data_IF_325049140428
#
_entry.id   IF_325049140428
#
_cell.length_a   1.000
_cell.length_b   1.000
_cell.length_c   1.000
_cell.angle_alpha   90.00
_cell.angle_beta   90.00
_cell.angle_gamma   90.00
#
_symmetry.space_group_name_H-M   'P 1'
#
loop_
_entity.id
_entity.type
_entity.pdbx_description
1 polymer ?
#
# COMPACT_ATOMS: atom_id res chain seq x y z
N UNK A 1 -19.49 15.01 -20.49
CA UNK A 1 -18.43 15.03 -19.04
C UNK A 1 -17.22 15.17 -18.97
N UNK A 2 -17.49 16.13 -17.53
CA UNK A 2 -15.94 16.80 -17.22
C UNK A 2 -15.27 16.03 -17.25
N UNK A 3 -13.45 16.63 -17.45
CA UNK A 3 -12.32 15.43 -17.10
C UNK A 3 -12.20 15.94 -15.40
N UNK A 4 -12.17 14.59 -14.50
CA UNK A 4 -12.49 14.83 -13.06
C UNK A 4 -10.40 14.82 -12.88
N UNK A 5 -10.11 15.56 -11.93
CA UNK A 5 -8.50 15.46 -11.31
C UNK A 5 -8.28 14.32 -10.45
N UNK A 6 -7.31 13.63 -10.56
CA UNK A 6 -6.61 12.67 -9.43
C UNK A 6 -6.95 12.96 -8.18
N UNK A 7 -7.79 12.78 -7.48
CA UNK A 7 -8.06 13.23 -5.65
C UNK A 7 -7.17 13.07 -5.20
N UNK A 8 -6.41 12.37 -5.28
CA UNK A 8 -4.80 12.51 -4.08
C UNK A 8 -4.04 12.99 -4.53
N UNK A 9 -4.01 13.94 -5.84
CA UNK A 9 -2.83 14.57 -6.65
C UNK A 9 -3.56 16.39 -6.11
N UNK A 10 -5.17 16.10 -5.99
CA UNK A 10 -5.26 16.88 -6.11
C UNK A 10 -4.86 17.60 -4.47
N UNK A 11 -4.84 16.83 -3.11
CA UNK A 11 -4.59 16.72 -2.08
C UNK A 11 -2.93 16.69 -1.40
N UNK A 12 -2.24 16.83 -1.95
CA UNK A 12 -1.03 16.91 -1.78
C UNK A 12 -0.51 17.41 -1.10
N UNK A 13 0.26 17.98 -0.70
CA UNK A 13 1.08 18.97 -0.02
C UNK A 13 0.06 19.93 1.07
N UNK A 14 -1.59 19.29 0.90
CA UNK A 14 -2.49 20.24 1.84
C UNK A 14 -2.53 19.62 3.17
N UNK A 15 -3.17 18.40 3.32
CA UNK A 15 -3.02 16.99 3.64
C UNK A 15 -3.22 15.97 3.28
N UNK A 16 -2.51 15.62 2.65
CA UNK A 16 -2.24 14.25 1.65
C UNK A 16 -0.48 14.33 1.55
N UNK A 17 0.53 13.42 2.06
CA UNK A 17 1.30 13.10 1.61
C UNK A 17 1.95 12.34 1.34
N UNK A 18 2.82 12.32 0.13
CA UNK A 18 3.38 11.42 -0.94
C UNK A 18 3.45 9.88 -0.63
N UNK A 19 3.30 9.17 -1.04
CA UNK A 19 3.49 7.56 -0.93
C UNK A 19 5.00 6.97 -1.24
N UNK A 20 5.51 7.71 -2.23
CA UNK A 20 7.14 7.24 -2.46
C UNK A 20 8.48 9.05 -2.32
N UNK A 21 8.35 8.61 -1.00
CA UNK A 21 9.09 9.87 -0.58
C UNK A 21 10.42 9.59 -0.91
N UNK A 22 11.18 10.25 -2.04
CA UNK A 22 12.67 10.06 -2.52
C UNK A 22 13.16 10.85 -3.19
N UNK A 23 13.83 11.54 -3.67
CA UNK A 23 14.46 11.93 -5.05
C UNK A 23 15.90 11.33 -5.63
N UNK A 24 15.84 11.42 -6.69
CA UNK A 24 16.81 11.05 -7.88
C UNK A 24 17.18 12.27 -9.06
N UNK A 25 18.63 11.93 -9.31
CA UNK A 25 18.67 12.43 -10.43
C UNK A 25 17.93 12.17 -11.52
N UNK A 26 18.00 12.74 -13.02
CA UNK A 26 17.49 12.25 -14.29
C UNK A 26 17.82 10.82 -14.28
N UNK A 27 19.00 10.61 -14.33
CA UNK A 27 19.93 9.57 -14.88
C UNK A 27 19.02 7.58 -14.21
N UNK A 28 18.73 7.71 -12.43
CA UNK A 28 18.60 7.09 -11.30
C UNK A 28 17.29 6.68 -11.94
N UNK A 29 16.11 7.76 -11.92
CA UNK A 29 15.08 8.45 -11.48
C UNK A 29 14.30 6.93 -12.37
N UNK A 30 13.92 6.80 -13.81
CA UNK A 30 13.25 5.93 -14.03
C UNK A 30 13.33 4.35 -13.58
N UNK A 31 14.97 3.87 -13.13
CA UNK A 31 14.91 2.67 -12.78
C UNK A 31 14.52 2.72 -11.23
N UNK A 32 14.29 3.67 -10.19
CA UNK A 32 14.15 3.98 -9.33
C UNK A 32 12.30 3.79 -9.57
N UNK A 33 11.73 4.41 -10.18
CA UNK A 33 10.27 4.47 -10.44
C UNK A 33 10.15 2.91 -10.41
N UNK A 34 10.73 2.25 -11.85
CA UNK A 34 10.45 0.93 -12.32
C UNK A 34 10.48 0.18 -10.67
N UNK A 35 11.11 0.58 -9.98
CA UNK A 35 11.44 -0.57 -8.91
C UNK A 35 10.46 -0.41 -7.99
N UNK A 36 9.55 1.09 -7.05
CA UNK A 36 9.09 1.24 -6.81
C UNK A 36 7.72 0.48 -7.06
N UNK A 37 7.41 0.53 -8.35
CA UNK A 37 6.56 0.00 -9.71
C UNK A 37 6.25 -1.33 -9.32
N UNK A 38 7.40 -2.39 -9.03
CA UNK A 38 7.57 -3.88 -8.59
C UNK A 38 7.07 -3.72 -7.88
N UNK A 39 7.44 -3.32 -6.83
CA UNK A 39 7.14 -3.62 -5.24
C UNK A 39 5.77 -3.29 -5.02
N UNK A 40 5.17 -2.07 -5.44
CA UNK A 40 3.56 -2.49 -5.15
C UNK A 40 2.93 -2.84 -5.80
N UNK A 41 3.50 -3.17 -7.14
CA UNK A 41 2.66 -4.65 -7.76
C UNK A 41 2.24 -5.92 -7.18
N UNK A 42 3.92 -6.23 -6.79
CA UNK A 42 4.19 -7.67 -5.87
C UNK A 42 3.28 -7.29 -4.62
N UNK A 43 3.41 -6.62 -3.65
CA UNK A 43 2.64 -6.10 -2.52
C UNK A 43 1.24 -6.13 -2.14
N UNK A 44 0.40 -5.74 -3.63
CA UNK A 44 -0.89 -5.57 -4.29
C UNK A 44 -1.34 -7.34 -4.36
N UNK A 45 -0.28 -7.81 -5.14
CA UNK A 45 -0.72 -9.02 -5.01
C UNK A 45 -1.12 -10.30 -3.99
N UNK A 46 0.06 -10.63 -3.25
CA UNK A 46 0.71 -10.92 -2.14
C UNK A 46 0.16 -10.63 -0.60
N UNK A 47 -0.67 -9.07 -0.76
CA UNK A 47 -1.30 -8.83 0.61
C UNK A 47 -2.88 -8.60 0.03
N UNK A 48 -3.45 -9.06 -1.15
CA UNK A 48 -4.82 -9.22 -1.49
C UNK A 48 -5.58 -9.88 0.09
N UNK A 49 -6.23 -8.90 0.66
CA UNK A 49 -7.43 -9.36 1.93
C UNK A 49 -6.52 -9.29 3.31
N UNK A 50 -6.04 -8.53 3.53
CA UNK A 50 -4.67 -8.36 4.39
C UNK A 50 -5.57 -6.83 4.63
N UNK A 51 -6.37 -6.27 4.20
CA UNK A 51 -6.67 -4.92 4.40
C UNK A 51 -5.30 -3.74 4.82
N UNK A 52 -4.98 -3.87 3.61
CA UNK A 52 -3.72 -2.73 3.74
C UNK A 52 -4.60 -1.40 3.52
N UNK A 53 -4.49 -0.25 3.89
CA UNK A 53 -4.72 0.70 3.51
C UNK A 53 -3.57 1.95 2.78
N UNK A 54 -2.01 1.76 2.60
CA UNK A 54 -0.94 2.53 2.45
C UNK A 54 0.21 1.74 2.18
N UNK A 55 0.84 1.93 1.36
CA UNK A 55 2.63 1.50 0.71
C UNK A 55 3.04 3.13 1.04
N UNK A 56 3.92 3.17 1.68
CA UNK A 56 4.63 4.18 1.85
C UNK A 56 6.41 3.82 1.48
N UNK A 57 7.22 4.08 0.15
CA UNK A 57 8.53 4.08 -0.35
C UNK A 57 9.16 5.09 -0.12
N UNK A 58 10.05 5.02 1.24
CA UNK A 58 11.08 5.93 1.25
C UNK A 58 12.71 5.06 1.01
N UNK A 59 13.14 5.75 0.28
CA UNK A 59 14.56 6.25 0.13
C UNK A 59 15.70 6.52 0.55
N UNK A 60 16.85 5.62 1.09
CA UNK A 60 17.98 6.94 1.89
C UNK A 60 18.92 5.79 0.40
N UNK A 61 20.62 6.92 0.80
CA UNK A 61 21.61 6.06 0.00
C UNK A 61 21.84 4.87 -0.11
N UNK A 62 21.44 3.83 1.20
CA UNK A 62 21.83 2.47 0.85
C UNK A 62 20.64 0.97 0.98
N UNK A 63 19.63 1.96 1.44
CA UNK A 63 18.29 1.14 1.86
C UNK A 63 17.36 1.91 1.68
N UNK A 64 16.31 0.93 1.05
CA UNK A 64 14.42 0.99 0.87
C UNK A 64 13.98 0.59 2.13
N UNK A 65 12.99 1.43 2.56
CA UNK A 65 12.33 1.50 3.44
C UNK A 65 10.80 0.91 3.35
N UNK A 66 10.24 0.62 3.32
CA UNK A 66 8.92 -0.18 2.60
C UNK A 66 8.03 -0.23 3.95
N UNK A 67 6.92 0.96 4.41
CA UNK A 67 6.10 1.04 5.22
C UNK A 67 4.71 0.52 4.55
N UNK A 68 4.52 -0.53 5.12
CA UNK A 68 2.82 -0.85 5.09
C UNK A 68 1.92 -0.80 6.25
N UNK A 69 0.97 0.12 5.92
CA UNK A 69 -0.36 0.38 7.10
C UNK A 69 -1.07 -0.40 6.57
N UNK A 70 -1.49 -1.15 7.96
CA UNK A 70 -2.60 -2.09 7.72
C UNK A 70 -3.49 -2.40 9.04
N UNK A 71 -5.12 -2.85 9.03
CA UNK A 71 -5.75 -2.69 9.99
C UNK A 71 -5.68 -4.33 10.79
N UNK A 72 -4.85 -4.84 9.93
CA UNK A 72 -4.50 -6.93 10.49
C UNK A 72 -3.13 -6.78 10.16
N UNK A 73 -2.17 -5.97 11.12
CA UNK A 73 -0.71 -6.71 11.72
C UNK A 73 -0.36 -8.42 11.37
N UNK A 74 -1.17 -8.34 12.37
CA UNK A 74 -0.96 -10.18 12.56
C UNK A 74 -0.90 -10.99 11.46
N UNK A 75 -1.82 -10.96 10.59
CA UNK A 75 -1.97 -11.18 8.89
C UNK A 75 -0.67 -11.16 8.22
N UNK A 76 -0.27 -9.69 8.08
CA UNK A 76 0.86 -9.75 7.40
C UNK A 76 1.73 -9.94 7.80
N UNK A 77 2.26 -9.74 9.45
CA UNK A 77 3.77 -10.41 10.08
C UNK A 77 3.76 -11.85 10.10
N UNK A 78 2.76 -13.08 9.91
CA UNK A 78 2.55 -14.30 10.31
C UNK A 78 2.96 -14.88 11.35
N UNK A 79 3.31 -16.39 11.67
CA UNK A 79 3.48 -16.71 12.41
C UNK A 79 4.93 -16.63 12.91
N UNK A 80 5.03 -15.77 13.81
CA UNK A 80 6.80 -15.90 14.26
C UNK A 80 7.61 -15.08 13.26
N UNK A 81 6.88 -14.26 12.26
CA UNK A 81 7.80 -13.10 11.53
C UNK A 81 7.79 -13.42 10.07
N UNK A 82 7.54 -14.95 10.14
CA UNK A 82 7.50 -15.76 9.02
C UNK A 82 7.61 -15.08 7.72
N UNK A 83 6.58 -14.15 7.12
CA UNK A 83 5.83 -13.92 6.53
C UNK A 83 6.45 -12.74 5.62
N UNK A 84 7.02 -11.83 6.86
CA UNK A 84 7.50 -11.15 6.76
C UNK A 84 9.27 -10.91 6.45
N UNK A 85 9.53 -12.00 6.41
CA UNK A 85 10.88 -12.57 5.70
C UNK A 85 10.68 -12.89 4.73
N UNK A 86 9.52 -13.90 4.50
CA UNK A 86 9.70 -13.95 3.27
C UNK A 86 9.43 -13.03 1.91
N UNK A 87 8.25 -12.12 2.46
CA UNK A 87 8.53 -10.66 1.44
C UNK A 87 9.61 -10.27 1.06
N UNK A 88 10.15 -9.84 2.83
CA UNK A 88 11.55 -9.04 2.38
C UNK A 88 12.59 -10.01 1.39
N UNK A 89 12.63 -11.22 1.38
CA UNK A 89 14.06 -11.50 0.44
C UNK A 89 13.22 -11.56 -1.02
N UNK A 90 11.66 -12.22 -1.29
CA UNK A 90 10.97 -11.65 -2.65
C UNK A 90 11.76 -10.30 -3.29
N UNK A 91 11.17 -9.41 -2.40
CA UNK A 91 11.55 -8.08 -2.72
C UNK A 91 13.06 -7.78 -3.21
N UNK A 92 13.76 -8.22 -2.26
CA UNK A 92 14.95 -8.06 -2.73
C UNK A 92 15.98 -8.72 -4.21
N UNK A 93 15.23 -9.93 -3.74
CA UNK A 93 15.76 -10.27 -5.09
C UNK A 93 14.64 -9.75 -6.59
N UNK A 94 13.62 -9.36 -6.48
CA UNK A 94 13.13 -8.55 -7.68
C UNK A 94 13.61 -7.14 -8.25
N UNK A 95 14.26 -6.04 -7.00
CA UNK A 95 14.98 -4.95 -7.33
C UNK A 95 16.12 -4.86 -7.07
N UNK A 96 16.86 -5.81 -5.95
CA UNK A 96 18.57 -6.12 -6.37
C UNK A 96 18.81 -5.18 -5.43
N UNK A 97 17.87 -4.31 -4.22
CA UNK A 97 18.10 -3.35 -3.16
C UNK A 97 18.31 -3.94 -1.97
N UNK A 98 18.50 -3.06 -1.12
CA UNK A 98 18.83 -3.89 0.86
C UNK A 98 17.05 -3.34 1.07
N UNK A 99 16.22 -3.79 1.52
CA UNK A 99 14.84 -3.39 1.77
C UNK A 99 14.63 -3.65 3.13
N UNK A 100 14.10 -3.10 3.98
CA UNK A 100 13.21 -3.04 5.05
C UNK A 100 11.73 -2.77 4.78
N UNK A 101 10.98 -4.00 5.58
CA UNK A 101 10.03 -3.63 5.14
C UNK A 101 9.23 -3.48 7.10
N UNK A 102 8.63 -2.15 7.35
CA UNK A 102 7.79 -1.82 8.53
C UNK A 102 6.41 -1.97 8.66
N UNK A 103 5.65 -2.49 9.01
CA UNK A 103 4.28 -2.64 9.35
C UNK A 103 3.73 -1.46 10.41
N UNK A 104 2.91 -0.77 10.18
CA UNK A 104 1.79 0.23 11.34
C UNK A 104 0.39 -0.07 10.99
N UNK A 105 -0.01 -0.17 11.95
CA UNK A 105 -0.88 -0.50 12.57
C UNK A 105 -1.83 1.19 11.77
N UNK A 106 -3.34 0.64 11.41
CA UNK A 106 -4.43 1.94 11.59
C UNK A 106 -5.14 1.08 12.43
N UNK A 107 -5.41 2.10 13.63
CA UNK A 107 -6.15 2.24 15.01
C UNK A 107 -7.69 2.19 14.50
N UNK A 108 -8.04 2.85 13.51
CA UNK A 108 -9.02 3.39 13.39
C UNK A 108 -9.63 2.85 11.34
N UNK A 109 -9.85 1.71 11.19
CA UNK A 109 -10.05 1.65 9.78
C UNK A 109 -10.95 2.23 9.00
N UNK A 110 -12.34 2.21 10.02
CA UNK A 110 -13.80 2.81 9.19
C UNK A 110 -13.29 4.46 9.09
N UNK A 111 -13.10 5.31 9.18
CA UNK A 111 -12.16 6.33 8.75
C UNK A 111 -11.12 6.36 7.46
N UNK A 112 -10.78 4.81 7.00
CA UNK A 112 -9.37 5.17 6.03
C UNK A 112 -10.56 4.42 4.85
N UNK A 113 -10.70 5.83 3.87
CA UNK A 113 -11.55 5.13 2.57
C UNK A 113 -11.07 4.27 1.33
N UNK A 114 -9.74 3.89 1.86
CA UNK A 114 -9.23 3.09 1.08
C UNK A 114 -9.85 1.20 1.42
N UNK A 115 -9.41 1.14 3.34
CA UNK A 115 -10.23 -0.29 3.44
C UNK A 115 -11.67 -0.40 3.86
N UNK A 116 -12.33 0.96 3.62
CA UNK A 116 -14.16 1.09 3.48
C UNK A 116 -14.31 0.83 2.28
N UNK A 117 -13.42 0.81 1.49
CA UNK A 117 -14.15 1.02 -0.68
C UNK A 117 -13.72 -0.81 -0.25
N UNK A 118 -12.27 -1.43 -0.08
CA UNK A 118 -12.46 -2.98 0.58
C UNK A 118 -13.12 -3.52 0.45
N UNK A 119 -13.85 -3.22 1.63
CA UNK A 119 -14.90 -3.76 2.29
C UNK A 119 -15.96 -4.00 1.84
N UNK A 120 -16.76 -3.11 1.12
CA UNK A 120 -17.91 -2.41 0.22
C UNK A 120 -17.35 -3.69 -0.97
N UNK A 121 -16.11 -3.69 -1.68
CA UNK A 121 -16.10 -4.72 -2.72
C UNK A 121 -15.86 -5.87 -2.38
N UNK A 122 -15.40 -6.61 -1.45
CA UNK A 122 -15.76 -7.78 -0.72
C UNK A 122 -17.29 -7.91 -0.41
N UNK A 123 -18.10 -7.53 0.46
CA UNK A 123 -19.25 -7.49 -0.01
C UNK A 123 -20.19 -7.89 -1.22
N UNK A 124 -19.37 -7.16 -2.37
CA UNK A 124 -20.50 -7.27 -3.24
C UNK A 124 -19.76 -8.58 -4.23
N UNK A 125 -18.40 -8.58 -4.11
CA UNK A 125 -17.88 -10.58 -4.57
C UNK A 125 -18.42 -11.29 -3.93
N UNK A 126 -19.21 -10.96 -2.60
CA UNK A 126 -19.82 -12.06 -1.67
C UNK A 126 -21.20 -11.98 -1.76
N UNK A 127 -22.11 -11.16 -3.77
CA UNK A 127 -23.31 -11.02 -3.77
C UNK A 127 -24.16 -10.30 -2.35
N UNK A 128 -23.58 -9.42 -1.67
CA UNK A 128 -24.59 -8.58 -1.31
C UNK A 128 -25.10 -7.52 -2.14
N UNK A 129 -25.87 -6.89 -1.91
CA UNK A 129 -26.94 -6.01 -2.51
C UNK A 129 -25.87 -4.76 -2.66
N UNK A 130 -25.88 -4.29 -3.29
CA UNK A 130 -24.55 -2.79 -3.60
C UNK A 130 -25.91 -1.95 -2.61
N UNK A 131 -26.73 -1.48 -2.35
CA UNK A 131 -27.42 -0.79 -1.57
C UNK A 131 -26.77 -0.54 -0.18
N UNK A 132 -27.48 -2.05 0.18
CA UNK A 132 -26.87 -2.73 1.71
C UNK A 132 -25.34 -2.54 1.99
N UNK A 133 -24.74 -2.90 1.05
CA UNK A 133 -23.69 -2.95 1.15
C UNK A 133 -22.68 -1.37 1.44
N UNK A 134 -23.24 -0.06 0.69
CA UNK A 134 -22.72 1.13 0.94
C UNK A 134 -23.24 1.76 2.14
N UNK A 135 -25.09 0.99 2.66
CA UNK A 135 -25.67 1.96 3.75
C UNK A 135 -24.96 0.97 5.15
N UNK A 136 -24.06 0.47 5.37
CA UNK A 136 -23.17 -0.40 5.86
C UNK A 136 -21.96 0.61 6.37
N UNK A 137 -21.30 1.21 5.07
CA UNK A 137 -20.28 1.70 5.54
C UNK A 137 -20.51 2.95 5.86
N UNK A 138 -21.30 3.57 5.68
CA UNK A 138 -21.31 4.95 6.31
C UNK A 138 -21.91 4.85 7.43
#
# INVERSE_FOLDING_TARGET
MGQKVNPVGLRIGINKDWESKWYAPTKDFAKYLNADLKIRKYLDKELKGCSVASIIIERNNKRTNVTISTSKPGVVIGKGGADIERHKKALQKLTGEEIYLSIVEVKNPDLNAALVAESIALQIQNRAPFRAAQKRAI
#
